data_IF_171429342934
#
_entry.id   IF_171429342934
#
_cell.length_a   1.000
_cell.length_b   1.000
_cell.length_c   1.000
_cell.angle_alpha   90.00
_cell.angle_beta   90.00
_cell.angle_gamma   90.00
#
_symmetry.space_group_name_H-M   'P 1'
#
loop_
_entity.id
_entity.type
_entity.pdbx_description
1 polymer ?
#
# COMPACT_ATOMS: atom_id res chain seq x y z
N UNK A 1 -6.37 3.69 0.68
CA UNK A 1 -6.98 3.57 1.93
C UNK A 1 -6.32 2.66 2.99
N UNK A 2 -6.41 3.03 3.91
CA UNK A 2 -5.73 2.02 5.07
C UNK A 2 -7.16 1.69 5.85
N UNK A 3 -7.18 0.46 5.74
CA UNK A 3 -8.75 -0.27 6.39
C UNK A 3 -7.75 -0.85 7.86
N UNK A 4 -8.65 -0.65 8.89
CA UNK A 4 -8.54 -0.60 10.22
C UNK A 4 -8.41 -2.36 10.67
N UNK A 5 -9.37 -2.88 9.92
CA UNK A 5 -8.45 -4.37 9.76
C UNK A 5 -7.82 -5.02 9.37
N UNK A 6 -7.05 -4.16 8.19
CA UNK A 6 -5.60 -4.90 8.15
C UNK A 6 -4.27 -5.21 9.13
N UNK A 7 -3.93 -6.37 9.25
CA UNK A 7 -2.89 -6.43 9.87
C UNK A 7 -1.70 -5.28 9.75
N UNK A 8 -0.59 -5.39 10.53
CA UNK A 8 -0.26 -4.28 10.51
C UNK A 8 1.06 -3.99 9.27
N UNK A 9 1.46 -5.50 9.25
CA UNK A 9 2.48 -5.63 7.37
C UNK A 9 2.11 -5.52 6.56
N UNK A 10 0.40 -5.12 6.33
CA UNK A 10 -0.33 -5.16 5.00
C UNK A 10 -0.35 -3.69 5.21
N UNK A 11 -0.27 -2.71 6.78
CA UNK A 11 -0.82 -1.21 6.75
C UNK A 11 0.49 -0.68 5.85
N UNK A 12 1.84 -1.48 6.32
CA UNK A 12 3.15 -1.07 6.44
C UNK A 12 3.60 -1.12 4.56
N UNK A 13 3.14 -2.61 4.02
CA UNK A 13 2.44 -2.53 2.38
C UNK A 13 2.20 -1.38 1.43
N UNK A 14 0.99 -1.40 2.26
CA UNK A 14 -0.39 -0.29 2.05
C UNK A 14 0.20 0.91 2.20
N UNK A 15 1.36 1.50 2.90
CA UNK A 15 1.94 2.70 2.71
C UNK A 15 3.15 3.04 1.62
N UNK A 16 3.86 1.78 1.45
CA UNK A 16 5.00 1.65 1.05
C UNK A 16 4.34 1.80 -1.10
N UNK A 17 2.76 1.30 -1.21
CA UNK A 17 2.84 1.13 -2.43
C UNK A 17 2.31 2.93 -2.64
N UNK A 18 1.74 3.36 -1.39
CA UNK A 18 1.01 4.70 -2.04
C UNK A 18 2.52 5.98 -2.36
N UNK A 19 3.73 5.37 -1.37
CA UNK A 19 4.64 6.27 -2.48
C UNK A 19 5.46 5.89 -3.53
N UNK A 20 5.23 4.66 -3.89
CA UNK A 20 5.26 3.72 -5.26
C UNK A 20 4.14 4.16 -6.58
N UNK A 21 3.18 4.82 -5.64
CA UNK A 21 2.30 5.41 -6.59
C UNK A 21 2.24 7.14 -6.54
N UNK A 22 3.24 7.60 -5.92
CA UNK A 22 2.96 8.97 -5.80
C UNK A 22 2.03 9.54 -5.14
N UNK A 23 1.20 8.89 -4.34
CA UNK A 23 0.31 9.14 -3.28
C UNK A 23 0.59 9.86 -1.76
N UNK A 24 -0.14 11.37 -1.65
CA UNK A 24 0.57 11.72 -0.71
C UNK A 24 0.03 11.50 0.96
N UNK A 25 -1.46 10.69 0.65
CA UNK A 25 -2.04 10.10 1.79
C UNK A 25 -1.64 9.54 3.06
N UNK A 26 -0.20 8.99 2.51
CA UNK A 26 0.70 8.13 4.08
C UNK A 26 0.67 9.26 4.60
N UNK A 27 1.54 10.54 4.61
CA UNK A 27 2.44 11.34 5.64
C UNK A 27 0.59 12.15 5.97
N UNK A 28 -0.42 12.44 5.34
CA UNK A 28 -1.61 12.87 5.63
C UNK A 28 -2.17 11.86 6.77
N UNK A 29 -2.27 10.80 7.01
CA UNK A 29 -3.27 10.38 8.02
C UNK A 29 -1.85 9.90 9.08
N UNK A 30 -0.77 9.83 9.41
CA UNK A 30 -0.12 10.64 10.16
C UNK A 30 -0.50 11.86 10.84
N UNK A 31 -0.20 12.81 10.07
CA UNK A 31 0.00 14.04 10.60
C UNK A 31 -1.25 14.22 11.16
N UNK A 32 -2.45 13.50 10.81
CA UNK A 32 -4.02 13.74 11.37
C UNK A 32 -4.02 12.64 12.50
N UNK A 33 -3.37 11.99 12.69
CA UNK A 33 -3.31 10.90 13.83
C UNK A 33 -3.00 11.88 14.96
N UNK A 34 -1.88 12.67 14.94
CA UNK A 34 -1.06 13.35 15.63
C UNK A 34 -1.44 15.01 16.20
N UNK A 35 -2.71 15.08 15.51
CA UNK A 35 -3.20 16.47 15.24
C UNK A 35 -4.38 16.10 16.20
N UNK A 36 -5.52 14.61 16.16
CA UNK A 36 -6.71 14.72 16.75
C UNK A 36 -6.23 13.72 18.03
N UNK A 37 -4.84 13.59 18.02
CA UNK A 37 -5.09 12.71 19.63
C UNK A 37 -5.01 11.50 19.63
N UNK A 38 -6.30 10.71 18.54
CA UNK A 38 -6.86 9.64 18.95
C UNK A 38 -6.14 8.95 17.56
N UNK A 39 -5.38 7.72 18.09
CA UNK A 39 -5.09 6.12 17.25
C UNK A 39 -5.80 5.64 16.14
N UNK A 40 -5.41 5.52 15.10
CA UNK A 40 -5.95 5.29 13.68
C UNK A 40 -6.41 3.62 14.36
N UNK A 41 -5.83 3.03 14.85
CA UNK A 41 -6.06 1.30 15.21
C UNK A 41 -5.77 1.39 17.08
N UNK A 42 -6.28 1.28 17.90
CA UNK A 42 -5.73 0.66 19.25
C UNK A 42 -4.44 -0.15 19.31
N UNK A 43 -4.53 -1.10 18.55
CA UNK A 43 -2.72 -1.77 18.70
C UNK A 43 -1.69 -0.91 18.05
N UNK A 44 -1.83 -0.18 16.86
CA UNK A 44 -1.07 0.47 16.20
C UNK A 44 -1.03 1.64 15.69
N UNK A 45 -0.24 2.74 16.19
CA UNK A 45 -0.33 4.20 15.19
C UNK A 45 0.09 4.05 13.90
N UNK A 46 -0.23 5.04 13.66
CA UNK A 46 0.32 5.31 11.71
C UNK A 46 1.51 5.58 11.49
N UNK A 47 2.01 6.55 13.07
CA UNK A 47 3.06 6.77 13.21
C UNK A 47 4.22 5.45 13.11
N UNK A 48 3.76 4.39 13.63
CA UNK A 48 4.61 3.04 13.64
C UNK A 48 4.94 2.42 12.27
N UNK A 49 4.01 2.35 11.59
CA UNK A 49 3.75 2.26 10.35
C UNK A 49 4.13 3.05 9.20
N UNK A 50 4.26 4.30 9.67
CA UNK A 50 5.20 5.10 8.38
C UNK A 50 6.90 5.02 8.69
N UNK A 51 7.27 4.49 10.04
CA UNK A 51 8.57 4.13 10.63
C UNK A 51 8.81 2.70 9.61
N UNK A 52 8.05 1.38 10.10
CA UNK A 52 8.43 0.79 9.45
C UNK A 52 8.92 0.46 7.85
N UNK A 53 7.34 1.77 7.45
CA UNK A 53 7.42 1.58 6.25
C UNK A 53 9.06 2.06 5.62
N UNK A 54 9.40 3.23 6.15
CA UNK A 54 10.83 4.28 5.49
C UNK A 54 11.94 3.32 5.80
N UNK A 55 12.06 2.42 6.79
CA UNK A 55 12.89 1.48 7.66
C UNK A 55 13.01 0.16 6.39
N UNK A 56 11.92 -0.26 5.29
CA UNK A 56 11.53 -1.10 4.58
C UNK A 56 12.29 -0.37 3.17
N UNK A 57 11.59 0.49 3.14
CA UNK A 57 11.68 1.26 1.70
C UNK A 57 13.89 1.67 1.47
N UNK A 58 14.15 2.11 2.37
CA UNK A 58 15.67 2.16 3.04
C UNK A 58 16.43 0.68 2.63
N UNK A 59 15.80 -0.11 3.22
CA UNK A 59 16.26 -1.56 3.42
C UNK A 59 16.36 -2.26 1.83
N UNK A 60 15.07 -2.51 1.43
CA UNK A 60 14.72 -3.02 0.18
C UNK A 60 14.53 -2.26 -0.63
N UNK A 61 14.54 -1.50 -0.95
CA UNK A 61 14.27 -0.05 -1.85
C UNK A 61 12.83 0.00 -2.08
N UNK A 62 12.43 0.58 -2.96
CA UNK A 62 11.23 1.08 -3.69
C UNK A 62 10.53 -0.12 -3.89
N UNK A 63 8.96 -0.45 -3.56
CA UNK A 63 7.80 -1.50 -3.90
C UNK A 63 7.62 -1.24 -5.44
N UNK A 64 7.96 -2.44 -5.81
CA UNK A 64 7.81 -2.59 -7.58
C UNK A 64 7.05 -3.43 -7.45
N UNK A 65 5.79 -2.80 -8.57
CA UNK A 65 4.39 -3.96 -8.91
C UNK A 65 3.87 -3.22 -10.31
N UNK A 66 3.84 -4.27 -11.07
CA UNK A 66 3.10 -3.99 -12.40
C UNK A 66 1.50 -4.63 -12.48
N UNK A 67 0.35 -3.70 -13.11
CA UNK A 67 -0.76 -4.02 -13.28
C UNK A 67 -0.81 -5.40 -13.69
N UNK A 68 -1.66 -6.09 -12.72
CA UNK A 68 -1.83 -8.01 -12.98
C UNK A 68 -1.02 -8.75 -12.40
N UNK A 69 -0.23 -7.80 -11.59
CA UNK A 69 0.67 -9.09 -10.53
C UNK A 69 -0.07 -10.03 -9.90
N UNK A 70 -1.52 -9.53 -8.92
CA UNK A 70 -2.26 -9.91 -8.24
C UNK A 70 -2.84 -11.31 -9.23
N UNK A 71 -3.34 -10.52 -10.83
CA UNK A 71 -4.15 -11.73 -11.20
C UNK A 71 -3.07 -12.96 -11.45
N UNK A 72 -1.78 -12.68 -12.23
CA UNK A 72 -0.73 -13.46 -12.58
C UNK A 72 -0.39 -14.19 -11.25
N UNK A 73 -0.53 -13.81 -9.75
CA UNK A 73 -0.25 -14.29 -8.38
C UNK A 73 -1.13 -15.65 -7.97
N UNK A 74 -2.60 -15.58 -8.58
CA UNK A 74 -3.57 -15.96 -7.93
C UNK A 74 -4.58 -16.80 -9.16
N UNK A 75 -4.38 -16.48 -10.46
CA UNK A 75 -4.54 -17.14 -11.53
C UNK A 75 -4.33 -17.54 -12.43
N UNK A 76 -2.65 -17.23 -12.70
CA UNK A 76 -2.01 -17.32 -13.77
C UNK A 76 -1.77 -16.41 -14.92
N UNK A 77 -0.18 -16.06 -15.58
CA UNK A 77 -0.27 -15.36 -16.33
C UNK A 77 -1.47 -14.98 -17.47
N UNK A 78 -2.02 -16.37 -17.89
CA UNK A 78 -2.71 -16.35 -19.08
C UNK A 78 -3.75 -15.35 -18.82
N UNK A 79 -4.33 -15.58 -17.49
CA UNK A 79 -4.96 -14.78 -16.73
C UNK A 79 -5.17 -12.84 -16.47
N UNK A 80 -3.83 -12.84 -16.40
CA UNK A 80 -2.90 -11.47 -16.00
C UNK A 80 -3.25 -10.80 -17.69
N UNK A 81 -2.71 -11.55 -18.81
CA UNK A 81 -3.23 -10.97 -20.03
C UNK A 81 -4.27 -10.64 -20.42
N UNK A 82 -5.11 -11.64 -20.21
CA UNK A 82 -6.81 -11.41 -20.93
C UNK A 82 -7.11 -10.11 -19.91
N UNK A 83 -6.62 -9.68 -18.91
CA UNK A 83 -7.04 -8.86 -18.00
C UNK A 83 -6.56 -7.57 -18.51
N UNK A 84 -5.35 -6.99 -18.80
CA UNK A 84 -4.44 -6.45 -19.29
C UNK A 84 -4.81 -5.94 -20.75
N UNK A 85 -5.31 -6.91 -21.49
CA UNK A 85 -6.27 -6.41 -22.86
C UNK A 85 -7.05 -5.98 -22.89
N UNK A 86 -8.14 -6.51 -21.70
CA UNK A 86 -9.57 -5.82 -21.24
C UNK A 86 -9.18 -4.51 -21.09
N UNK A 87 -8.05 -4.13 -20.00
CA UNK A 87 -7.85 -3.01 -19.62
C UNK A 87 -7.79 -2.07 -20.23
N UNK A 88 -6.69 -2.25 -21.88
CA UNK A 88 -6.38 -1.37 -22.63
C UNK A 88 -7.71 -0.80 -23.50
N UNK A 89 -8.52 -1.90 -24.16
CA UNK A 89 -9.59 -1.66 -24.84
C UNK A 89 -10.92 -0.84 -23.70
N UNK A 90 -10.41 -0.51 -22.67
CA UNK A 90 -11.51 0.25 -21.48
C UNK A 90 -11.01 1.37 -21.39
N UNK A 91 -9.72 1.69 -21.70
CA UNK A 91 -8.47 3.54 -22.13
C UNK A 91 -8.76 4.10 -23.53
#
# INVERSE_FOLDING_TARGET
MFCVLAPFDVLVRAARLCWALGLPLPARYRDLEAKIGHRFKQSHSLAEVYAEAERLELEEGPLVWNRGDAVRQHLGAGAADDYLARVALAA
#
